data_IF_488225173591
#
_entry.id   IF_488225173591
#
_cell.length_a   1.000
_cell.length_b   1.000
_cell.length_c   1.000
_cell.angle_alpha   90.00
_cell.angle_beta   90.00
_cell.angle_gamma   90.00
#
_symmetry.space_group_name_H-M   'P 1'
#
loop_
_entity.id
_entity.type
_entity.pdbx_description
1 polymer ?
#
# COMPACT_ATOMS: atom_id res chain seq x y z
N UNK A 1 -13.40 -48.94 -45.41
CA UNK A 1 -14.09 -47.70 -44.99
C UNK A 1 -13.71 -47.92 -43.51
N UNK A 2 -12.66 -47.18 -43.05
CA UNK A 2 -12.72 -46.47 -41.67
C UNK A 2 -13.64 -45.70 -40.75
N UNK A 3 -14.07 -46.25 -39.95
CA UNK A 3 -15.29 -45.09 -38.71
C UNK A 3 -14.34 -45.24 -37.97
N UNK A 4 -13.93 -43.87 -37.62
CA UNK A 4 -12.75 -42.48 -36.80
C UNK A 4 -13.55 -43.00 -35.34
N UNK A 5 -13.09 -43.57 -34.30
CA UNK A 5 -13.56 -43.27 -32.89
C UNK A 5 -13.39 -41.74 -32.30
N UNK A 6 -14.44 -41.05 -32.02
CA UNK A 6 -14.42 -39.90 -31.53
C UNK A 6 -14.05 -40.45 -29.84
N UNK A 7 -13.08 -40.24 -29.43
CA UNK A 7 -13.13 -39.68 -27.96
C UNK A 7 -13.37 -38.31 -28.00
N UNK A 8 -14.32 -38.20 -27.34
CA UNK A 8 -14.49 -36.78 -26.47
C UNK A 8 -14.41 -36.81 -25.17
N UNK A 9 -13.07 -36.26 -25.21
CA UNK A 9 -12.73 -35.45 -23.89
C UNK A 9 -13.67 -34.71 -23.31
N UNK A 10 -14.19 -34.73 -22.17
CA UNK A 10 -15.35 -33.83 -21.52
C UNK A 10 -14.58 -32.95 -20.38
N UNK A 11 -14.13 -31.64 -21.21
CA UNK A 11 -13.54 -30.90 -20.28
C UNK A 11 -14.63 -30.73 -19.03
N UNK A 12 -14.59 -31.81 -18.13
CA UNK A 12 -14.74 -31.43 -16.41
C UNK A 12 -14.75 -30.31 -15.91
N UNK A 13 -15.90 -29.40 -16.00
CA UNK A 13 -16.01 -28.33 -15.45
C UNK A 13 -15.70 -28.83 -13.76
N UNK A 14 -14.41 -28.29 -13.29
CA UNK A 14 -14.35 -28.13 -11.72
C UNK A 14 -15.47 -27.91 -10.71
N UNK A 15 -15.98 -27.12 -11.65
CA UNK A 15 -17.28 -26.16 -10.26
C UNK A 15 -18.89 -27.05 -10.65
N UNK A 16 -18.61 -28.28 -11.70
CA UNK A 16 -19.73 -28.79 -12.06
C UNK A 16 -20.03 -29.99 -11.18
N UNK A 17 -19.76 -30.53 -10.65
CA UNK A 17 -19.63 -31.48 -9.24
C UNK A 17 -20.25 -30.72 -8.18
N UNK A 18 -21.84 -31.32 -8.03
CA UNK A 18 -22.78 -30.76 -7.07
C UNK A 18 -21.33 -31.07 -5.42
N UNK A 19 -22.23 -30.22 -4.48
CA UNK A 19 -21.58 -30.00 -3.24
C UNK A 19 -20.89 -31.41 -2.99
N UNK A 20 -20.19 -31.56 -2.70
CA UNK A 20 -18.98 -32.91 -2.21
C UNK A 20 -20.19 -32.99 -0.29
N UNK A 21 -20.82 -33.95 0.20
CA UNK A 21 -21.33 -34.23 1.10
C UNK A 21 -20.07 -34.00 2.80
N UNK A 22 -20.08 -33.16 3.60
CA UNK A 22 -19.54 -32.89 5.59
C UNK A 22 -18.79 -32.70 5.72
N UNK A 23 -17.80 -32.23 5.11
CA UNK A 23 -16.30 -31.48 5.21
C UNK A 23 -16.18 -29.89 4.96
N UNK A 24 -15.47 -29.00 6.07
CA UNK A 24 -15.15 -27.97 5.85
C UNK A 24 -14.54 -27.56 4.61
N UNK A 25 -14.85 -26.45 3.87
CA UNK A 25 -14.42 -26.21 2.42
C UNK A 25 -12.55 -26.02 2.60
N UNK A 26 -11.77 -26.43 1.68
CA UNK A 26 -10.34 -25.80 1.41
C UNK A 26 -10.22 -24.79 1.06
N UNK A 27 -9.65 -23.75 1.62
CA UNK A 27 -9.39 -23.13 1.14
C UNK A 27 -7.80 -22.38 0.81
N UNK A 28 -7.33 -21.94 -0.02
CA UNK A 28 -6.08 -21.19 -0.77
C UNK A 28 -6.45 -19.91 -0.73
N UNK A 29 -5.74 -19.54 -0.37
CA UNK A 29 -5.24 -17.94 -0.58
C UNK A 29 -3.29 -17.61 -0.83
N UNK A 30 -3.69 -17.10 -2.17
CA UNK A 30 -2.36 -16.69 -2.98
C UNK A 30 -1.76 -15.51 -2.79
N UNK A 31 -0.86 -15.14 -2.27
CA UNK A 31 -0.05 -14.44 -1.46
C UNK A 31 -0.17 -14.21 0.02
N UNK A 32 0.88 -13.86 0.69
CA UNK A 32 1.03 -13.86 2.33
C UNK A 32 1.27 -12.04 2.37
N UNK A 33 0.94 -11.05 1.56
CA UNK A 33 0.61 -9.71 1.41
C UNK A 33 -0.41 -9.52 2.53
N UNK A 34 -0.44 -7.98 2.86
CA UNK A 34 -1.33 -8.00 3.95
C UNK A 34 -3.15 -8.29 3.41
N UNK A 35 -3.68 -7.90 2.41
CA UNK A 35 -4.96 -8.37 1.78
C UNK A 35 -5.04 -10.27 2.04
N UNK A 36 -4.05 -10.86 1.79
CA UNK A 36 -4.16 -12.62 2.15
C UNK A 36 -4.01 -12.77 3.73
N UNK A 37 -3.13 -12.52 4.19
CA UNK A 37 -3.37 -12.32 5.53
C UNK A 37 -4.54 -12.09 6.11
N UNK A 38 -4.90 -11.00 5.84
CA UNK A 38 -6.39 -10.72 6.26
C UNK A 38 -7.34 -11.54 5.81
N UNK A 39 -7.49 -11.88 4.79
CA UNK A 39 -8.59 -13.29 4.22
C UNK A 39 -7.94 -13.79 4.94
N UNK A 40 -7.15 -14.32 5.05
CA UNK A 40 -7.02 -15.76 6.39
C UNK A 40 -7.16 -15.56 7.34
N UNK A 41 -6.99 -14.82 8.23
CA UNK A 41 -7.43 -14.46 9.52
C UNK A 41 -8.89 -14.27 9.57
N UNK A 42 -9.52 -13.55 9.05
CA UNK A 42 -11.26 -13.59 8.67
C UNK A 42 -11.54 -14.84 8.49
N UNK A 43 -11.27 -15.82 7.41
CA UNK A 43 -11.54 -17.25 7.55
C UNK A 43 -11.43 -17.86 8.98
N UNK A 44 -10.53 -17.93 9.45
CA UNK A 44 -9.97 -18.59 10.60
C UNK A 44 -10.75 -18.46 11.65
N UNK A 45 -11.18 -16.88 11.69
CA UNK A 45 -12.02 -16.28 13.05
C UNK A 45 -13.29 -16.74 12.55
N UNK A 46 -13.87 -17.14 11.57
CA UNK A 46 -14.76 -17.73 11.21
C UNK A 46 -15.69 -19.39 11.11
N UNK A 47 -14.25 -19.99 11.65
CA UNK A 47 -14.26 -21.25 11.89
C UNK A 47 -13.98 -22.09 10.81
N UNK A 48 -13.43 -21.70 9.93
CA UNK A 48 -12.79 -22.54 8.19
C UNK A 48 -11.29 -22.90 9.56
N UNK A 49 -10.88 -24.14 9.00
CA UNK A 49 -9.86 -24.87 9.78
C UNK A 49 -9.26 -25.74 8.44
N UNK A 50 -9.24 -25.25 7.08
CA UNK A 50 -8.51 -25.97 6.24
C UNK A 50 -7.94 -24.38 5.74
N UNK A 51 -7.47 -23.87 5.78
CA UNK A 51 -6.87 -22.77 5.29
C UNK A 51 -5.32 -22.58 5.05
N UNK A 52 -4.77 -22.65 3.63
CA UNK A 52 -3.46 -22.48 3.26
C UNK A 52 -3.38 -21.04 2.85
N UNK A 53 -2.24 -20.49 2.98
CA UNK A 53 -1.47 -19.40 2.69
C UNK A 53 -0.28 -20.08 1.29
N UNK A 54 0.13 -19.56 0.38
CA UNK A 54 0.63 -19.74 -0.58
C UNK A 54 1.63 -18.26 -0.93
N UNK A 55 2.60 -18.49 -0.52
CA UNK A 55 3.90 -16.95 -0.79
C UNK A 55 4.81 -17.42 -1.58
N UNK A 56 4.95 -16.41 -2.57
CA UNK A 56 6.18 -17.20 -3.89
C UNK A 56 7.50 -16.64 -3.43
N UNK A 57 7.49 -15.40 -2.56
CA UNK A 57 8.87 -15.08 -1.94
C UNK A 57 8.91 -15.59 -0.72
N UNK A 58 10.40 -15.64 0.12
CA UNK A 58 10.95 -15.95 1.25
C UNK A 58 10.22 -15.42 2.71
N UNK A 59 9.18 -14.69 2.05
CA UNK A 59 8.50 -13.95 3.46
C UNK A 59 7.42 -13.29 3.01
N UNK A 60 6.62 -13.59 4.44
CA UNK A 60 5.14 -12.79 4.43
C UNK A 60 5.42 -11.28 4.97
N UNK A 61 4.26 -10.81 4.31
CA UNK A 61 4.12 -9.15 4.27
C UNK A 61 3.93 -7.93 2.63
N UNK A 62 4.25 -9.18 1.43
CA UNK A 62 4.01 -8.43 0.71
C UNK A 62 4.83 -7.17 0.48
N UNK A 63 4.11 -6.44 0.11
CA UNK A 63 4.48 -5.01 0.11
C UNK A 63 4.88 -4.05 0.95
N UNK A 64 4.93 -4.57 2.06
CA UNK A 64 5.68 -4.05 3.86
C UNK A 64 6.40 -5.14 3.99
N UNK A 65 7.63 -3.75 3.85
CA UNK A 65 8.90 -4.43 4.32
C UNK A 65 10.08 -4.11 5.05
N UNK A 66 9.98 -4.26 6.44
CA UNK A 66 11.04 -3.91 7.08
C UNK A 66 12.61 -4.62 6.91
N UNK A 67 13.72 -3.30 6.65
CA UNK A 67 14.83 -4.05 6.71
C UNK A 67 15.84 -3.78 7.59
N UNK A 68 16.66 -4.44 8.77
CA UNK A 68 17.92 -4.10 9.32
C UNK A 68 18.86 -3.72 8.54
N UNK A 69 19.87 -2.40 8.53
CA UNK A 69 20.68 -2.22 8.11
C UNK A 69 21.66 -1.87 9.63
N UNK A 70 22.77 -2.42 9.85
CA UNK A 70 23.11 -1.66 10.98
C UNK A 70 22.41 -2.04 12.41
N UNK A 71 22.53 -0.40 13.35
CA UNK A 71 21.68 -0.36 14.28
C UNK A 71 20.00 0.32 13.74
N UNK A 72 19.70 0.33 12.77
CA UNK A 72 18.78 1.33 12.18
C UNK A 72 17.70 -0.22 11.41
N UNK A 73 16.50 0.03 11.35
CA UNK A 73 15.31 -0.28 10.54
C UNK A 73 14.94 0.70 9.68
N UNK A 74 15.18 0.32 8.43
CA UNK A 74 14.14 0.70 7.19
C UNK A 74 13.01 0.67 6.92
N UNK A 75 12.10 1.11 6.75
CA UNK A 75 10.64 0.47 5.68
C UNK A 75 10.78 0.54 4.34
N UNK A 76 10.93 -0.25 3.80
CA UNK A 76 11.35 -0.33 2.46
C UNK A 76 10.01 -0.27 1.26
N UNK A 77 8.73 -0.88 2.35
CA UNK A 77 7.57 -0.36 2.13
C UNK A 77 6.73 0.42 2.45
N UNK A 78 5.10 0.01 3.32
CA UNK A 78 4.53 1.04 4.08
C UNK A 78 5.08 1.83 5.34
N UNK A 79 5.55 2.70 5.20
CA UNK A 79 6.32 3.81 6.09
C UNK A 79 5.34 4.81 6.90
N UNK A 80 4.05 5.26 6.70
CA UNK A 80 2.96 5.88 7.12
C UNK A 80 1.52 5.22 7.40
N UNK A 81 1.41 5.67 8.71
CA UNK A 81 -0.31 5.34 8.70
C UNK A 81 -1.53 6.52 8.36
N UNK A 82 -1.93 6.87 7.70
CA UNK A 82 -2.83 8.28 6.94
C UNK A 82 -3.54 8.22 8.28
N UNK A 83 -4.01 8.91 9.40
CA UNK A 83 -4.93 9.43 9.98
C UNK A 83 -5.61 7.72 11.28
N UNK A 84 -6.56 8.31 11.65
CA UNK A 84 -7.31 7.91 12.42
C UNK A 84 -8.64 7.57 12.34
N UNK A 85 -9.04 8.29 11.44
CA UNK A 85 -10.93 8.27 11.28
C UNK A 85 -11.17 6.86 10.39
N UNK A 86 -12.17 6.23 11.22
CA UNK A 86 -12.06 4.74 10.01
C UNK A 86 -10.93 4.13 9.28
N UNK A 87 -9.54 4.37 9.85
CA UNK A 87 -8.45 3.83 8.92
C UNK A 87 -8.15 2.33 10.28
N UNK A 88 -8.63 1.01 9.38
CA UNK A 88 -8.17 -0.08 10.27
C UNK A 88 -7.12 -0.05 10.17
N UNK A 89 -6.22 -0.03 10.09
CA UNK A 89 -4.41 -0.03 10.10
C UNK A 89 -4.35 0.52 11.31
N UNK A 90 -4.91 1.75 11.49
CA UNK A 90 -4.38 2.48 13.19
C UNK A 90 -4.86 2.38 13.80
N UNK A 91 -6.24 1.65 13.91
CA UNK A 91 -6.92 0.48 15.07
C UNK A 91 -6.03 -0.81 15.46
N UNK A 92 -5.64 -1.16 14.17
CA UNK A 92 -4.67 -2.37 14.48
C UNK A 92 -3.36 -1.86 15.33
N UNK A 93 -2.84 -1.33 14.83
CA UNK A 93 -1.97 -0.43 15.54
C UNK A 93 -2.23 -0.06 16.90
N UNK A 94 -3.33 0.45 17.37
CA UNK A 94 -3.40 0.89 18.59
C UNK A 94 -3.78 -0.19 19.66
N UNK A 95 -4.85 -1.53 18.98
CA UNK A 95 -4.92 -2.56 19.39
C UNK A 95 -3.36 -3.01 20.22
N UNK A 96 -2.82 -3.13 19.40
CA UNK A 96 -1.34 -4.01 19.67
C UNK A 96 -0.62 -3.17 20.41
N UNK A 97 -0.16 -1.88 20.71
CA UNK A 97 0.47 -1.06 21.36
C UNK A 97 1.56 -0.27 20.45
N UNK A 98 1.30 -0.47 19.24
CA UNK A 98 2.33 0.39 18.60
C UNK A 98 2.25 1.33 18.00
N UNK A 99 1.43 2.25 18.40
CA UNK A 99 1.35 3.73 18.24
C UNK A 99 2.19 4.42 19.80
N UNK A 100 2.92 5.36 18.93
CA UNK A 100 2.93 6.23 20.39
C UNK A 100 1.97 7.19 20.78
N UNK A 101 1.87 7.21 22.40
CA UNK A 101 1.06 8.89 22.30
C UNK A 101 0.68 9.86 21.91
N UNK A 102 0.17 9.89 20.95
CA UNK A 102 -0.01 11.18 20.16
C UNK A 102 -1.39 12.59 20.74
N UNK A 103 -0.31 13.69 21.01
CA UNK A 103 -1.52 14.36 21.15
C UNK A 103 -2.74 15.24 20.50
N UNK A 104 -3.60 15.43 20.43
CA UNK A 104 -5.35 15.31 20.29
C UNK A 104 -4.67 16.36 19.06
N UNK A 105 -3.92 17.02 18.98
CA UNK A 105 -3.12 18.11 17.84
C UNK A 105 -2.84 17.11 16.49
N UNK A 106 -1.90 15.94 16.97
CA UNK A 106 -1.30 15.17 16.25
C UNK A 106 -2.43 14.18 15.67
N UNK A 107 -3.18 14.13 16.17
CA UNK A 107 -4.58 13.29 15.46
C UNK A 107 -5.33 13.99 14.59
N UNK A 108 -4.84 15.13 14.31
CA UNK A 108 -5.60 16.00 13.42
C UNK A 108 -4.86 16.50 12.12
N UNK A 109 -3.70 15.76 12.02
CA UNK A 109 -2.66 16.57 10.89
C UNK A 109 -2.47 14.75 10.30
N UNK A 110 -3.06 14.58 9.23
CA UNK A 110 -3.43 13.23 8.41
C UNK A 110 -2.25 12.68 8.60
N UNK A 111 -1.11 12.30 8.93
CA UNK A 111 -0.19 11.44 9.24
C UNK A 111 0.33 11.35 10.66
N UNK A 112 0.13 10.08 10.68
CA UNK A 112 1.09 9.56 12.27
C UNK A 112 1.96 9.02 11.90
N UNK A 113 3.32 9.25 11.74
CA UNK A 113 4.59 8.76 11.91
C UNK A 113 4.68 7.99 12.97
N UNK A 114 4.71 6.49 12.63
CA UNK A 114 5.29 5.41 13.57
C UNK A 114 6.92 5.77 13.90
N UNK A 115 6.66 6.87 14.82
CA UNK A 115 8.11 7.20 15.33
C UNK A 115 8.46 6.27 16.11
N UNK A 116 9.87 5.16 16.42
CA UNK A 116 9.70 4.56 17.48
C UNK A 116 10.43 5.65 19.15
N UNK A 117 9.95 5.58 19.96
CA UNK A 117 9.86 5.93 20.98
C UNK A 117 11.85 6.79 21.24
N UNK A 118 12.75 6.21 20.73
CA UNK A 118 14.05 7.04 20.66
C UNK A 118 14.66 7.18 19.33
N UNK A 119 13.86 7.23 18.50
CA UNK A 119 14.43 7.19 17.03
C UNK A 119 14.41 8.80 16.41
N UNK A 120 15.36 9.16 16.27
CA UNK A 120 15.90 10.47 15.17
C UNK A 120 15.40 10.03 14.01
N UNK A 121 14.63 10.11 13.12
CA UNK A 121 14.56 10.34 11.89
C UNK A 121 15.84 10.83 11.08
N UNK A 122 16.76 10.26 10.41
CA UNK A 122 17.57 10.23 9.67
C UNK A 122 17.41 10.38 8.39
N UNK A 123 17.89 11.49 7.53
CA UNK A 123 17.96 11.33 5.97
C UNK A 123 19.61 10.89 5.36
N UNK A 124 19.36 10.02 4.58
CA UNK A 124 20.82 9.57 4.28
C UNK A 124 20.95 9.72 2.31
N UNK A 125 22.07 9.97 1.66
CA UNK A 125 21.93 9.98 0.45
C UNK A 125 22.41 8.61 0.22
N UNK A 126 22.57 8.40 -1.20
CA UNK A 126 22.94 6.40 -1.71
C UNK A 126 23.70 6.03 -1.56
N UNK A 127 24.74 7.08 -0.65
CA UNK A 127 26.04 6.40 -0.36
C UNK A 127 26.59 6.89 1.41
N UNK A 128 25.04 6.43 1.95
CA UNK A 128 25.20 6.39 3.44
C UNK A 128 25.41 7.96 4.27
N UNK A 129 25.48 9.26 3.96
CA UNK A 129 25.73 10.41 4.24
C UNK A 129 24.68 10.58 4.39
N UNK A 130 24.92 11.64 5.76
CA UNK A 130 23.50 12.20 6.44
C UNK A 130 23.18 13.65 5.78
N UNK A 131 21.83 13.94 5.56
CA UNK A 131 21.48 15.06 4.93
C UNK A 131 20.87 15.72 6.09
N UNK A 132 21.36 17.19 5.93
CA UNK A 132 20.75 17.85 7.17
C UNK A 132 19.35 18.15 7.34
N UNK A 133 18.82 18.55 8.46
CA UNK A 133 17.69 18.20 8.63
C UNK A 133 16.74 19.21 7.96
N UNK A 134 17.40 20.61 8.09
CA UNK A 134 16.70 21.90 7.61
C UNK A 134 16.66 21.45 5.97
N UNK A 135 17.74 21.29 5.65
CA UNK A 135 17.27 21.13 3.86
C UNK A 135 16.37 19.97 3.66
N UNK A 136 15.78 19.04 4.55
CA UNK A 136 14.40 18.33 4.24
C UNK A 136 13.58 19.01 4.53
N UNK A 137 13.53 19.84 5.70
CA UNK A 137 12.61 20.18 6.26
C UNK A 137 12.07 21.18 4.61
N UNK A 138 12.66 22.08 4.31
CA UNK A 138 12.70 23.28 3.12
C UNK A 138 12.50 22.44 1.66
N UNK A 139 13.56 21.57 1.74
CA UNK A 139 12.45 20.86 0.37
C UNK A 139 11.19 20.10 0.51
N UNK A 140 10.74 19.33 1.76
CA UNK A 140 9.49 19.08 2.17
C UNK A 140 8.38 20.11 2.06
N UNK A 141 8.32 21.32 2.72
CA UNK A 141 7.92 22.62 2.40
C UNK A 141 7.46 23.19 0.98
N UNK A 142 8.46 23.34 -0.02
CA UNK A 142 8.25 23.26 -0.43
C UNK A 142 7.68 22.43 -2.36
N UNK A 143 8.03 20.74 -1.71
CA UNK A 143 7.11 20.02 -2.29
C UNK A 143 5.68 19.79 -2.07
N UNK A 144 4.94 20.12 -0.70
CA UNK A 144 3.72 20.40 -0.29
C UNK A 144 3.34 21.48 -0.93
N UNK A 145 3.74 22.89 -0.91
CA UNK A 145 3.33 24.18 -1.57
C UNK A 145 3.01 23.64 -3.11
N UNK A 146 3.86 23.38 -4.01
CA UNK A 146 3.67 22.84 -5.08
C UNK A 146 2.41 21.58 -5.85
N UNK A 147 2.52 20.98 -4.40
CA UNK A 147 1.42 19.70 -3.78
C UNK A 147 -0.09 19.78 -4.06
N UNK A 148 -0.44 21.45 -3.47
CA UNK A 148 -1.45 22.05 -2.88
C UNK A 148 -1.99 22.71 -4.27
N UNK A 149 -0.66 23.14 -5.24
CA UNK A 149 -1.00 23.63 -6.80
C UNK A 149 -1.73 22.91 -7.36
N UNK A 150 -1.23 21.31 -7.40
CA UNK A 150 -1.67 20.04 -7.96
C UNK A 150 -3.17 20.21 -7.71
N UNK A 151 -3.81 20.46 -6.45
CA UNK A 151 -5.32 20.38 -6.48
C UNK A 151 -5.89 21.10 -7.26
N UNK A 152 -5.87 22.11 -7.79
CA UNK A 152 -6.79 23.14 -8.87
C UNK A 152 -6.40 22.15 -9.76
N UNK A 153 -5.77 21.15 -10.42
CA UNK A 153 -5.92 20.39 -11.53
C UNK A 153 -7.49 19.15 -10.81
N UNK A 154 -7.83 18.98 -10.06
CA UNK A 154 -8.90 18.00 -9.84
C UNK A 154 -10.44 19.57 -9.83
N UNK A 155 -10.07 20.75 -9.18
CA UNK A 155 -11.23 21.42 -9.37
C UNK A 155 -11.49 22.17 -10.67
N UNK A 156 -10.65 22.55 -11.52
CA UNK A 156 -10.43 23.03 -12.81
C UNK A 156 -10.19 22.50 -14.15
N UNK A 157 -9.38 20.72 -13.84
CA UNK A 157 -8.94 20.22 -15.20
C UNK A 157 -7.77 20.48 -15.76
N UNK A 158 -6.95 22.04 -15.09
CA UNK A 158 -5.94 22.10 -16.06
C UNK A 158 -5.72 22.45 -14.88
N UNK A 159 -3.74 23.12 -14.59
CA UNK A 159 -2.75 23.71 -13.99
C UNK A 159 -3.22 25.23 -14.08
N UNK A 160 -2.69 25.90 -12.95
CA UNK A 160 -2.58 27.41 -13.03
C UNK A 160 -1.74 27.54 -14.07
N UNK A 161 -2.37 28.36 -15.06
CA UNK A 161 -1.09 28.99 -16.55
C UNK A 161 -0.49 28.10 -17.26
N UNK A 162 -1.31 27.08 -17.38
CA UNK A 162 -0.70 26.22 -18.61
C UNK A 162 -2.20 26.74 -20.28
N UNK A 163 -1.12 26.48 -21.10
CA UNK A 163 -1.59 26.26 -22.83
C UNK A 163 -1.18 24.80 -22.67
N UNK A 164 -0.62 24.00 -21.89
CA UNK A 164 -0.23 22.77 -22.52
C UNK A 164 -0.77 21.60 -21.69
N UNK A 165 -0.77 20.72 -22.41
CA UNK A 165 -1.20 19.38 -21.90
C UNK A 165 -1.06 18.36 -21.22
N UNK A 166 0.06 18.97 -19.72
CA UNK A 166 0.57 17.72 -19.31
C UNK A 166 0.40 17.04 -17.96
N UNK A 167 0.77 16.19 -17.66
CA UNK A 167 0.26 15.49 -16.63
C UNK A 167 0.85 16.14 -14.82
N UNK A 168 -0.05 16.09 -14.26
CA UNK A 168 -0.07 16.05 -13.11
C UNK A 168 1.66 15.88 -12.53
N UNK A 169 2.06 14.58 -12.45
CA UNK A 169 3.34 14.47 -11.97
C UNK A 169 4.78 15.11 -13.20
N UNK A 170 4.43 15.36 -14.48
CA UNK A 170 4.90 16.38 -15.27
C UNK A 170 5.09 17.73 -14.76
N UNK A 171 4.28 18.19 -14.28
CA UNK A 171 3.95 19.45 -13.91
C UNK A 171 4.57 20.19 -12.55
N UNK A 172 4.32 18.88 -11.87
CA UNK A 172 5.19 18.86 -10.28
C UNK A 172 6.84 18.47 -10.34
N UNK A 173 7.03 17.73 -11.52
CA UNK A 173 8.51 17.59 -11.54
C UNK A 173 9.09 19.16 -11.96
N UNK A 174 8.35 19.82 -12.91
CA UNK A 174 9.11 21.09 -13.75
C UNK A 174 8.69 22.09 -12.49
N UNK A 175 7.98 22.30 -12.08
CA UNK A 175 7.75 23.49 -10.93
C UNK A 175 8.55 23.25 -9.80
N UNK A 176 8.77 22.20 -9.22
CA UNK A 176 9.65 21.81 -8.15
C UNK A 176 11.03 22.13 -8.65
N UNK A 177 11.19 21.49 -9.89
CA UNK A 177 13.16 21.72 -10.52
C UNK A 177 12.99 23.62 -10.57
N UNK A 178 12.02 24.11 -11.17
CA UNK A 178 12.51 25.62 -11.85
C UNK A 178 12.70 26.76 -10.21
N UNK A 179 11.49 26.16 -8.88
CA UNK A 179 11.81 26.45 -7.97
C UNK A 179 13.43 26.33 -7.08
N UNK A 180 13.43 25.37 -6.89
CA UNK A 180 14.73 24.81 -6.83
C UNK A 180 15.93 25.63 -7.47
N UNK A 181 16.08 25.23 -8.88
CA UNK A 181 16.95 26.43 -9.78
C UNK A 181 17.09 27.61 -9.38
N UNK A 182 15.88 28.18 -9.57
CA UNK A 182 15.85 30.16 -9.34
C UNK A 182 15.96 30.58 -7.90
N UNK A 183 16.05 29.58 -6.28
CA UNK A 183 16.31 29.55 -5.71
C UNK A 183 17.83 30.77 -5.68
N UNK A 184 17.73 31.71 -4.95
CA UNK A 184 19.40 32.23 -4.45
C UNK A 184 19.99 32.04 -3.59
N UNK A 185 19.26 31.84 -2.66
CA UNK A 185 20.08 31.61 -1.43
C UNK A 185 20.38 30.47 -1.09
N UNK A 186 20.10 29.29 -1.85
CA UNK A 186 20.76 27.92 -1.97
C UNK A 186 21.99 27.98 -2.71
N UNK A 187 23.16 27.23 -2.40
CA UNK A 187 24.19 26.88 -2.82
C UNK A 187 23.68 25.63 -3.57
N UNK A 188 24.94 25.46 -4.46
CA UNK A 188 24.71 24.44 -6.00
C UNK A 188 24.37 22.62 -5.65
N UNK A 189 25.66 22.63 -4.35
CA UNK A 189 25.18 21.01 -3.56
C UNK A 189 23.96 21.29 -3.09
N UNK A 190 23.57 21.82 -2.26
CA UNK A 190 21.85 22.23 -1.28
C UNK A 190 21.02 21.80 -2.87
N UNK A 191 21.02 22.79 -3.99
CA UNK A 191 20.50 22.58 -4.94
C UNK A 191 20.16 21.10 -5.67
N UNK A 192 21.66 20.13 -5.81
CA UNK A 192 21.59 19.14 -6.51
C UNK A 192 21.10 17.84 -5.62
N UNK A 193 20.64 18.42 -4.02
CA UNK A 193 20.38 17.40 -3.19
C UNK A 193 18.59 17.75 -3.08
N UNK A 194 18.57 18.69 -3.18
CA UNK A 194 16.50 18.84 -3.14
C UNK A 194 16.64 18.35 -4.59
N UNK A 195 16.96 18.35 -5.64
CA UNK A 195 16.89 17.76 -6.88
C UNK A 195 16.70 16.40 -6.97
N UNK A 196 17.70 16.10 -6.15
CA UNK A 196 17.47 14.36 -6.18
C UNK A 196 16.64 13.94 -4.91
N UNK A 197 16.13 14.59 -3.94
CA UNK A 197 15.27 14.44 -3.15
C UNK A 197 13.60 14.11 -3.85
N UNK A 198 13.99 14.77 -5.21
CA UNK A 198 12.43 14.87 -5.90
C UNK A 198 11.88 13.63 -6.54
N UNK A 199 13.01 12.60 -6.54
CA UNK A 199 12.55 11.14 -6.99
C UNK A 199 12.31 9.83 -5.84
N UNK A 200 12.41 10.14 -5.10
CA UNK A 200 11.98 10.03 -3.95
C UNK A 200 10.47 10.60 -3.61
N UNK A 201 10.08 11.51 -3.46
CA UNK A 201 8.48 12.27 -3.63
C UNK A 201 8.05 11.70 -5.22
N UNK A 202 8.20 11.95 -6.23
CA UNK A 202 7.89 11.30 -7.66
C UNK A 202 8.41 10.34 -8.07
N UNK A 203 8.26 8.82 -7.38
CA UNK A 203 8.73 7.80 -7.66
C UNK A 203 7.71 7.51 -9.08
N UNK A 204 8.79 7.32 -10.11
CA UNK A 204 8.06 7.21 -11.54
C UNK A 204 7.51 5.46 -11.05
N UNK A 205 6.11 5.92 -11.67
CA UNK A 205 5.63 4.24 -11.36
C UNK A 205 6.21 3.40 -12.34
N UNK A 206 6.92 2.60 -11.74
CA UNK A 206 7.63 1.37 -12.13
C UNK A 206 6.13 0.12 -12.36
N UNK A 207 6.17 0.05 -13.92
CA UNK A 207 4.82 -1.08 -13.68
C UNK A 207 4.23 -2.04 -12.70
N UNK A 208 3.01 -1.16 -12.53
CA UNK A 208 2.51 -2.75 -11.21
C UNK A 208 1.89 -3.55 -11.86
N UNK A 209 2.55 -4.63 -12.23
CA UNK A 209 1.74 -5.83 -11.93
C UNK A 209 0.73 -6.21 -10.88
N UNK A 210 -0.18 -6.93 -11.71
CA UNK A 210 -1.99 -7.00 -10.95
C UNK A 210 -1.41 -7.78 -9.45
N UNK A 211 -2.55 -7.43 -9.16
CA UNK A 211 -2.52 -8.26 -7.42
C UNK A 211 -2.46 -7.11 -6.66
N UNK A 212 -2.62 -5.48 -6.80
CA UNK A 212 -3.26 -4.79 -5.82
C UNK A 212 -4.07 -4.75 -5.54
N UNK A 213 -4.64 -4.17 -3.79
CA UNK A 213 -5.90 -4.15 -3.13
C UNK A 213 -7.13 -3.93 -3.83
N UNK A 214 -7.85 -4.91 -4.70
CA UNK A 214 -8.88 -3.89 -5.07
C UNK A 214 -10.41 -3.12 -4.53
N UNK A 215 -9.86 -2.07 -3.84
CA UNK A 215 -10.33 -1.36 -2.85
C UNK A 215 -10.64 -0.10 -3.61
N UNK A 216 -12.15 0.33 -3.80
CA UNK A 216 -12.33 1.08 -5.13
C UNK A 216 -12.19 2.93 -4.86
N UNK A 217 -11.83 2.55 -3.29
CA UNK A 217 -11.55 4.16 -2.74
C UNK A 217 -10.44 4.32 -2.32
N UNK A 218 -9.46 3.82 -2.20
CA UNK A 218 -8.25 3.26 -1.16
C UNK A 218 -7.16 2.53 -1.96
N UNK A 219 -6.71 2.84 -3.47
CA UNK A 219 -5.38 2.42 -4.14
C UNK A 219 -4.39 2.37 -3.83
N UNK A 220 -3.61 1.39 -3.67
CA UNK A 220 -2.48 1.50 -3.34
C UNK A 220 -2.08 1.51 -1.54
N UNK A 221 -3.09 1.35 -0.77
CA UNK A 221 -2.63 1.56 0.79
C UNK A 221 -3.03 0.30 1.16
N UNK A 222 -2.11 0.51 2.42
CA UNK A 222 -2.13 -0.62 3.62
C UNK A 222 -3.62 -0.81 3.91
N UNK A 223 -4.28 0.05 4.38
CA UNK A 223 -5.70 -0.78 4.52
C UNK A 223 -7.14 -0.59 3.66
N UNK A 224 -6.62 -0.54 2.12
CA UNK A 224 -7.08 -0.60 1.40
C UNK A 224 -7.16 -2.44 1.05
N UNK A 225 -5.70 -2.78 1.18
CA UNK A 225 -5.53 -4.51 1.06
C UNK A 225 -6.62 -5.02 2.13
N UNK A 226 -5.54 -5.09 3.29
CA UNK A 226 -7.03 -5.21 4.40
C UNK A 226 -8.20 -5.61 4.35
N UNK A 227 -9.05 -4.24 3.96
CA UNK A 227 -10.01 -4.23 3.61
C UNK A 227 -10.51 -5.50 2.48
N UNK A 228 -10.18 -5.40 1.35
CA UNK A 228 -10.05 -6.10 -0.08
C UNK A 228 -10.16 -7.77 0.83
N UNK A 229 -9.15 -8.08 1.36
CA UNK A 229 -8.83 -9.30 2.02
C UNK A 229 -9.97 -9.86 2.93
N UNK A 230 -10.38 -9.04 4.07
CA UNK A 230 -11.41 -9.19 4.36
C UNK A 230 -13.20 -9.14 3.60
N UNK A 231 -13.32 -8.64 2.35
CA UNK A 231 -14.33 -8.64 1.65
C UNK A 231 -14.71 -9.88 0.71
N UNK A 232 -13.53 -10.17 0.73
CA UNK A 232 -13.36 -11.53 -0.09
C UNK A 232 -13.37 -13.03 0.81
N UNK A 233 -13.00 -12.70 1.76
CA UNK A 233 -13.28 -13.52 3.22
C UNK A 233 -14.99 -13.65 3.03
N UNK A 234 -15.01 -12.52 3.35
CA UNK A 234 -16.68 -12.01 3.84
C UNK A 234 -17.71 -12.92 2.80
N UNK A 235 -17.50 -13.00 1.15
CA UNK A 235 -18.01 -13.48 0.13
C UNK A 235 -17.76 -15.01 0.25
N UNK A 236 -17.18 -15.66 0.64
CA UNK A 236 -16.77 -16.84 0.85
C UNK A 236 -17.48 -17.46 2.20
N UNK A 237 -17.80 -17.08 3.14
CA UNK A 237 -18.44 -17.00 4.81
C UNK A 237 -19.80 -17.29 4.35
N UNK A 238 -20.19 -15.99 3.58
CA UNK A 238 -21.11 -16.02 3.23
C UNK A 238 -21.92 -17.23 1.87
N UNK A 239 -21.15 -17.07 1.12
CA UNK A 239 -21.33 -18.78 0.50
C UNK A 239 -21.49 -20.03 0.70
N UNK A 240 -21.01 -19.95 2.33
CA UNK A 240 -20.70 -21.36 3.29
C UNK A 240 -21.44 -21.06 3.81
N UNK A 241 -22.16 -20.64 4.17
CA UNK A 241 -23.08 -19.71 6.04
C UNK A 241 -23.96 -21.24 5.89
N UNK A 242 -24.66 -21.74 5.33
CA UNK A 242 -25.77 -22.80 5.42
C UNK A 242 -24.48 -24.21 5.89
N UNK A 243 -23.59 -24.38 5.86
CA UNK A 243 -22.24 -25.31 6.26
C UNK A 243 -22.18 -25.77 7.93
N UNK A 244 -21.93 -23.81 7.89
CA UNK A 244 -21.53 -23.67 9.52
C UNK A 244 -23.08 -23.67 10.62
N UNK A 245 -24.26 -23.12 9.62
CA UNK A 245 -25.35 -23.28 10.71
C UNK A 245 -26.30 -24.69 11.18
N UNK A 246 -25.55 -25.47 10.04
CA UNK A 246 -26.63 -26.70 10.74
C UNK A 246 -25.74 -27.81 11.40
N UNK A 247 -24.90 -26.70 12.57
CA UNK A 247 -23.83 -27.80 13.47
C UNK A 247 -24.30 -27.54 14.66
N UNK A 248 -25.79 -27.01 15.53
CA UNK A 248 -26.37 -26.62 16.51
C UNK A 248 -27.04 -26.99 16.71
#
# INVERSE_FOLDING_TARGET
MQSCESSGDSADDPLSRGLRRRGQPRVVVIGAGLAGLAAAKALLEQGFTDVTVLEASSRIGGRVQSVKLGHATFELGATWIHGSQGNPVYHLAEANGLLEETTDGERSVGRISLYSKNGVACYLTNRGRRIPKDVVEEFSDLYNEVYNLTQEFFRHGKPVNAESQNSVGVFTREEVRNRIRDDPDDPEATKRLKLAMIQQYLKPMQVLFSGEATHRKYYSTTHGALLSGQREAARLIEMYRDLFQQGT
#
